data_IF_852764003167
#
_entry.id   IF_852764003167
#
_cell.length_a   1.000
_cell.length_b   1.000
_cell.length_c   1.000
_cell.angle_alpha   90.00
_cell.angle_beta   90.00
_cell.angle_gamma   90.00
#
_symmetry.space_group_name_H-M   'P 1'
#
loop_
_entity.id
_entity.type
_entity.pdbx_description
1 polymer ?
#
# COMPACT_ATOMS: atom_id res chain seq x y z
N UNK A 1 2.08 -6.63 -13.76
CA UNK A 1 2.61 -7.56 -12.40
C UNK A 1 2.18 -7.83 -11.35
N UNK A 2 1.96 -8.92 -11.12
CA UNK A 2 1.43 -9.45 -9.80
C UNK A 2 2.37 -9.82 -8.88
N UNK A 3 2.28 -9.47 -7.65
CA UNK A 3 3.22 -9.65 -7.11
C UNK A 3 2.43 -10.82 -5.68
N UNK A 4 3.52 -12.22 -5.94
CA UNK A 4 3.09 -13.24 -5.59
C UNK A 4 3.40 -13.45 -4.16
N UNK A 5 2.07 -13.75 -3.21
CA UNK A 5 2.99 -13.64 -1.59
C UNK A 5 2.74 -12.54 -0.90
N UNK A 6 1.20 -11.80 -0.81
CA UNK A 6 2.24 -11.16 0.38
C UNK A 6 1.80 -11.19 1.96
N UNK A 7 3.21 -10.63 2.76
CA UNK A 7 3.12 -11.49 4.46
C UNK A 7 2.40 -10.38 5.36
N UNK A 8 2.40 -9.09 4.89
CA UNK A 8 1.93 -8.43 6.21
C UNK A 8 1.89 -6.87 5.10
N UNK A 9 0.62 -6.12 5.53
CA UNK A 9 -0.02 -4.58 4.96
C UNK A 9 0.16 -4.22 6.16
N UNK A 10 0.75 -2.81 5.95
CA UNK A 10 0.40 -1.59 7.35
C UNK A 10 0.41 -0.29 6.41
N UNK A 11 -0.66 0.81 7.19
CA UNK A 11 -0.42 1.99 6.76
C UNK A 11 -0.17 2.73 7.62
N UNK A 12 0.03 4.45 6.97
CA UNK A 12 0.40 5.47 7.49
C UNK A 12 -0.50 6.44 6.85
N UNK A 13 -0.62 7.50 7.36
CA UNK A 13 -1.04 8.98 7.04
C UNK A 13 -0.21 9.09 5.46
N UNK A 14 -0.70 9.77 4.66
CA UNK A 14 0.01 9.96 3.31
C UNK A 14 0.53 11.15 3.13
N UNK A 15 0.45 12.19 4.41
CA UNK A 15 1.15 13.61 4.45
C UNK A 15 1.93 13.48 5.21
N UNK A 16 2.36 12.00 5.86
CA UNK A 16 3.79 11.12 6.96
C UNK A 16 4.80 11.08 5.54
N UNK A 17 4.38 11.05 4.42
CA UNK A 17 5.28 10.59 3.44
C UNK A 17 5.98 11.67 2.55
N UNK A 18 6.87 12.52 2.84
CA UNK A 18 6.78 13.77 2.38
C UNK A 18 7.75 13.81 0.56
N UNK A 19 7.67 15.04 0.10
CA UNK A 19 8.22 14.70 -0.99
C UNK A 19 9.73 14.15 -1.36
N UNK A 20 10.41 14.43 0.00
CA UNK A 20 12.16 13.83 -0.29
C UNK A 20 12.14 12.67 -0.82
N UNK A 21 11.25 11.73 0.19
CA UNK A 21 11.23 10.42 -0.22
C UNK A 21 11.33 10.43 -1.48
N UNK A 22 9.96 11.02 -2.20
CA UNK A 22 10.08 10.58 -3.70
C UNK A 22 10.88 11.15 -4.59
N UNK A 23 12.00 12.07 -4.22
CA UNK A 23 12.97 12.71 -4.82
C UNK A 23 13.76 11.10 -4.41
N UNK A 24 13.93 10.94 -3.09
CA UNK A 24 15.18 10.06 -2.92
C UNK A 24 14.97 8.91 -4.61
N UNK A 25 13.70 8.62 -4.38
CA UNK A 25 13.44 7.34 -5.01
C UNK A 25 13.54 7.17 -7.04
N UNK A 26 13.69 9.00 -7.06
CA UNK A 26 13.86 8.75 -8.26
C UNK A 26 15.16 9.34 -8.65
N UNK A 27 15.91 9.50 -7.98
CA UNK A 27 17.26 9.61 -8.17
C UNK A 27 18.19 8.60 -7.98
N UNK A 28 17.43 7.09 -7.80
CA UNK A 28 17.94 5.83 -7.45
C UNK A 28 18.32 5.40 -5.68
N UNK A 29 17.94 6.14 -5.23
CA UNK A 29 18.25 5.89 -4.04
C UNK A 29 17.34 5.12 -3.57
N UNK A 30 17.55 4.16 -2.38
CA UNK A 30 16.33 3.49 -1.91
C UNK A 30 15.69 4.46 -0.49
N UNK A 31 14.65 5.09 -0.40
CA UNK A 31 14.41 6.18 0.64
C UNK A 31 14.51 5.63 2.11
N UNK A 32 14.92 6.18 2.82
CA UNK A 32 15.18 5.94 4.20
C UNK A 32 13.66 6.40 4.57
N UNK A 33 12.97 5.25 5.24
CA UNK A 33 11.75 5.43 5.78
C UNK A 33 11.91 5.01 7.24
N UNK A 34 13.20 4.26 7.81
CA UNK A 34 12.97 3.82 9.51
C UNK A 34 12.25 4.78 10.47
N UNK A 35 12.46 6.47 10.00
CA UNK A 35 11.64 7.34 11.12
C UNK A 35 10.17 7.72 10.79
N UNK A 36 9.57 6.49 10.09
CA UNK A 36 8.34 6.48 10.25
C UNK A 36 7.28 5.39 10.86
N UNK A 37 6.46 5.31 11.46
CA UNK A 37 5.61 4.20 12.03
C UNK A 37 4.35 3.83 11.80
N UNK A 38 4.47 2.86 11.17
CA UNK A 38 3.57 1.96 10.28
C UNK A 38 2.95 1.63 11.11
N UNK A 39 1.06 1.60 10.99
CA UNK A 39 -0.41 1.10 11.60
C UNK A 39 -0.26 -0.51 11.20
N UNK A 40 -0.36 -1.61 11.35
CA UNK A 40 -0.26 -3.04 10.70
C UNK A 40 -1.54 -3.22 11.27
N UNK A 41 -2.02 -4.36 10.41
CA UNK A 41 -3.26 -4.68 10.38
C UNK A 41 -3.58 -6.36 9.64
N UNK A 42 -4.59 -7.15 10.32
CA UNK A 42 -4.57 -8.11 9.96
C UNK A 42 -5.44 -8.23 8.46
N UNK A 43 -5.50 -9.20 7.75
CA UNK A 43 -6.64 -9.29 7.10
C UNK A 43 -6.86 -10.93 6.67
N UNK A 44 -7.99 -11.10 5.62
CA UNK A 44 -8.23 -12.57 5.78
C UNK A 44 -7.78 -13.02 3.89
N UNK A 45 -7.52 -14.37 3.86
CA UNK A 45 -7.56 -15.02 2.55
C UNK A 45 -6.03 -14.42 2.26
N UNK A 46 -6.23 -14.55 1.06
CA UNK A 46 -4.72 -13.66 -0.33
C UNK A 46 -5.03 -12.42 -0.41
N UNK A 47 -4.64 -11.50 -0.37
CA UNK A 47 -4.35 -10.13 -1.00
C UNK A 47 -4.02 -10.33 -2.05
N UNK A 48 -4.21 -9.33 -3.04
CA UNK A 48 -3.42 -8.82 -4.08
C UNK A 48 -3.11 -7.82 -4.66
N UNK A 49 -1.75 -8.34 -4.76
CA UNK A 49 -1.01 -6.68 -5.78
C UNK A 49 -0.50 -6.75 -6.63
N UNK A 50 -1.07 -5.63 -7.52
CA UNK A 50 -0.91 -5.75 -8.57
C UNK A 50 -0.39 -4.06 -8.83
N UNK A 51 0.98 -4.43 -10.09
CA UNK A 51 1.63 -3.36 -9.83
C UNK A 51 2.71 -3.60 -11.26
N UNK A 52 2.38 -1.85 -12.45
CA UNK A 52 2.81 -1.75 -13.70
C UNK A 52 3.83 -0.78 -14.09
N UNK A 53 4.45 -0.81 -14.81
CA UNK A 53 5.47 0.56 -15.16
C UNK A 53 4.96 0.74 -16.76
N UNK A 54 4.85 1.49 -16.96
CA UNK A 54 4.45 2.20 -18.58
C UNK A 54 5.20 3.08 -19.00
N UNK A 55 5.90 3.01 -20.10
CA UNK A 55 6.21 4.35 -20.74
C UNK A 55 5.41 4.59 -22.13
N UNK A 56 4.81 5.67 -22.16
CA UNK A 56 3.70 5.61 -22.88
C UNK A 56 4.49 7.43 -23.42
N UNK A 57 4.23 8.09 -24.70
CA UNK A 57 4.14 9.16 -25.10
C UNK A 57 5.44 10.45 -24.26
N UNK A 58 5.91 10.19 -23.20
CA UNK A 58 6.40 11.21 -22.49
C UNK A 58 6.84 11.12 -21.37
N UNK A 59 6.77 9.80 -20.62
CA UNK A 59 7.24 9.87 -19.37
C UNK A 59 6.83 8.13 -19.23
N UNK A 60 7.31 7.75 -17.87
CA UNK A 60 6.98 6.51 -17.08
C UNK A 60 5.51 6.70 -15.99
N UNK A 61 4.89 6.23 -16.19
CA UNK A 61 3.70 5.77 -15.77
C UNK A 61 3.77 4.87 -14.43
N UNK A 62 3.66 4.97 -13.46
CA UNK A 62 3.12 3.52 -12.73
C UNK A 62 1.61 3.46 -12.09
N UNK A 63 1.50 2.30 -11.96
CA UNK A 63 -0.25 1.62 -11.69
C UNK A 63 -0.03 0.92 -10.66
N UNK A 64 -0.77 1.06 -9.22
CA UNK A 64 -0.61 0.15 -8.91
C UNK A 64 -2.12 -0.53 -7.95
N UNK A 65 -3.04 -1.52 -7.97
CA UNK A 65 -4.38 -2.18 -7.92
C UNK A 65 -3.86 -3.31 -6.45
N UNK A 66 -4.24 -2.52 -5.10
CA UNK A 66 -4.01 -3.44 -3.91
C UNK A 66 -5.41 -3.72 -3.49
N UNK A 67 -5.76 -4.98 -2.89
CA UNK A 67 -6.77 -5.12 -2.72
C UNK A 67 -6.98 -5.98 -1.43
N UNK A 68 -7.77 -6.22 -0.43
CA UNK A 68 -7.18 -7.21 0.47
C UNK A 68 -8.61 -7.11 1.19
N UNK A 69 -8.94 -8.04 2.42
CA UNK A 69 -10.22 -8.30 3.05
C UNK A 69 -9.78 -8.08 4.37
N UNK A 70 -10.80 -7.58 5.09
CA UNK A 70 -10.35 -7.37 6.78
C UNK A 70 -11.25 -7.44 7.47
N UNK A 71 -11.37 -7.96 8.50
CA UNK A 71 -12.44 -8.08 9.58
C UNK A 71 -13.24 -7.09 10.63
N UNK A 72 -12.93 -5.89 9.95
CA UNK A 72 -13.44 -5.15 10.72
C UNK A 72 -13.69 -3.48 10.10
N UNK A 73 -14.36 -2.76 10.32
CA UNK A 73 -14.59 -1.58 9.04
C UNK A 73 -13.22 -0.82 9.18
N UNK A 74 -12.84 -0.81 7.79
CA UNK A 74 -11.64 0.35 7.28
C UNK A 74 -12.53 1.98 6.84
N UNK A 75 -12.21 2.63 7.74
CA UNK A 75 -12.62 4.18 7.80
C UNK A 75 -11.11 5.12 7.14
N UNK A 76 -10.55 4.47 7.21
CA UNK A 76 -8.93 5.57 6.71
C UNK A 76 -9.15 5.66 5.42
N UNK A 77 -8.92 7.19 4.52
CA UNK A 77 -9.11 7.75 3.89
C UNK A 77 -7.80 8.06 3.20
N UNK A 78 -6.95 9.06 3.56
CA UNK A 78 -5.75 9.36 3.28
C UNK A 78 -4.47 9.07 3.96
N UNK A 79 -4.68 7.49 3.21
CA UNK A 79 -2.99 6.75 3.90
C UNK A 79 -2.66 6.59 2.69
N UNK A 80 -1.25 6.43 3.01
CA UNK A 80 -0.19 5.25 2.29
C UNK A 80 0.06 4.09 3.17
N UNK A 81 0.40 3.35 1.82
CA UNK A 81 0.43 2.01 2.38
C UNK A 81 1.99 1.48 2.21
N UNK A 82 2.25 0.26 3.00
CA UNK A 82 3.71 -0.67 3.33
C UNK A 82 3.16 -1.80 2.69
N UNK A 83 4.11 -2.31 1.86
CA UNK A 83 2.85 -3.96 1.45
C UNK A 83 4.28 -4.67 1.57
N UNK A 84 4.66 -5.71 2.71
CA UNK A 84 5.70 -6.85 2.27
C UNK A 84 5.74 -7.96 1.47
N UNK A 85 6.12 -8.60 0.86
CA UNK A 85 6.39 -9.59 -0.14
C UNK A 85 6.67 -10.43 0.71
N UNK A 86 6.60 -12.13 0.39
CA UNK A 86 7.16 -13.15 1.07
C UNK A 86 8.09 -13.26 0.74
N UNK A 87 8.60 -12.86 -0.66
CA UNK A 87 10.13 -12.73 -1.00
C UNK A 87 11.17 -11.83 -0.43
N UNK A 88 10.45 -10.85 0.47
CA UNK A 88 11.34 -10.25 1.26
C UNK A 88 11.05 -8.57 0.60
N UNK A 89 10.51 -8.36 -0.63
CA UNK A 89 10.00 -7.26 -1.38
C UNK A 89 9.27 -6.16 -0.81
N UNK A 90 9.63 -5.20 -0.31
CA UNK A 90 8.69 -4.01 0.12
C UNK A 90 8.28 -3.25 -0.79
N UNK A 91 7.06 -2.57 -0.92
CA UNK A 91 6.52 -1.58 -1.71
C UNK A 91 5.92 -0.68 -0.64
N UNK A 92 6.29 0.57 -1.10
CA UNK A 92 5.34 1.70 -0.59
C UNK A 92 4.74 2.43 -1.40
N UNK A 93 3.62 2.76 -1.35
CA UNK A 93 2.35 2.94 -2.69
C UNK A 93 1.75 4.70 -1.48
N UNK A 94 1.99 5.40 -2.07
CA UNK A 94 0.85 6.82 -1.95
C UNK A 94 2.44 7.22 -1.08
N UNK A 95 1.89 9.06 -1.19
CA UNK A 95 2.65 10.06 -0.60
C UNK A 95 1.48 11.33 -0.36
N UNK A 96 2.14 12.01 0.15
CA UNK A 96 1.39 13.25 0.12
C UNK A 96 0.59 14.05 -0.79
N UNK A 97 1.78 13.41 -2.19
CA UNK A 97 1.56 14.18 -3.32
C UNK A 97 0.41 13.23 -4.43
N UNK A 98 0.40 11.92 -3.66
CA UNK A 98 0.18 11.34 -4.62
C UNK A 98 -1.14 10.08 -3.64
N UNK A 99 -1.97 10.55 -3.26
CA UNK A 99 -3.11 10.07 -2.24
C UNK A 99 -3.84 8.81 -2.87
N UNK A 100 -3.26 7.85 -2.31
CA UNK A 100 -4.29 6.75 -3.14
C UNK A 100 -5.71 6.54 -3.15
N UNK A 101 -6.47 6.58 -3.93
CA UNK A 101 -8.40 5.96 -3.81
C UNK A 101 -8.73 5.08 -3.15
N UNK A 102 -9.19 4.97 -1.88
CA UNK A 102 -9.47 3.78 -1.16
C UNK A 102 -10.90 4.05 -1.45
N UNK A 103 -11.03 2.58 -1.80
CA UNK A 103 -12.67 2.38 -1.73
C UNK A 103 -12.94 1.20 -0.93
N UNK A 104 -14.13 0.53 -0.19
CA UNK A 104 -14.91 -0.40 0.72
C UNK A 104 -16.03 -0.85 0.04
N UNK A 105 -16.13 -1.86 0.28
CA UNK A 105 -17.43 -2.86 0.25
C UNK A 105 -17.20 -3.88 0.86
N UNK A 106 -18.69 -3.61 1.78
CA UNK A 106 -19.01 -4.87 3.02
C UNK A 106 -19.16 -6.23 2.09
N UNK A 107 -18.89 -7.19 2.66
CA UNK A 107 -18.98 -8.32 1.88
C UNK A 107 -19.82 -9.23 2.98
N UNK A 108 -20.58 -9.42 2.73
CA UNK A 108 -22.15 -10.82 4.00
C UNK A 108 -21.48 -11.92 3.96
N UNK A 109 -20.86 -13.03 4.28
CA UNK A 109 -20.60 -14.32 4.76
C UNK A 109 -21.56 -14.87 4.78
N UNK A 110 -22.54 -15.39 4.27
CA UNK A 110 -23.95 -16.04 5.23
C UNK A 110 -24.24 -15.50 6.10
N UNK A 111 -25.24 -16.15 6.83
CA UNK A 111 -26.16 -15.95 8.25
C UNK A 111 -24.72 -16.45 9.41
N UNK A 112 -24.12 -16.26 9.20
CA UNK A 112 -23.08 -16.15 10.62
C UNK A 112 -22.20 -15.09 10.54
N UNK A 113 -22.43 -14.05 10.44
CA UNK A 113 -21.98 -13.18 11.53
C UNK A 113 -20.83 -12.34 11.32
N UNK A 114 -19.82 -12.28 10.66
CA UNK A 114 -18.56 -11.85 10.50
C UNK A 114 -19.11 -10.93 9.51
N UNK A 115 -18.94 -9.64 9.68
CA UNK A 115 -18.42 -8.87 8.38
C UNK A 115 -17.59 -8.47 7.84
N UNK A 116 -16.92 -8.97 6.82
CA UNK A 116 -15.52 -8.74 5.97
C UNK A 116 -15.76 -7.53 5.04
N UNK A 117 -14.58 -6.63 5.43
CA UNK A 117 -14.78 -5.21 4.37
C UNK A 117 -13.41 -5.83 3.35
N UNK A 118 -14.47 -5.53 2.09
CA UNK A 118 -13.30 -5.60 0.94
C UNK A 118 -12.64 -4.21 0.73
N UNK A 119 -11.47 -4.07 0.75
CA UNK A 119 -10.70 -2.82 0.42
C UNK A 119 -10.24 -2.79 -0.80
N UNK A 120 -10.16 -1.92 -1.47
CA UNK A 120 -9.41 -1.61 -2.70
C UNK A 120 -8.71 -0.16 -3.08
N UNK A 121 -7.48 -0.49 -2.84
CA UNK A 121 -6.50 0.97 -3.40
C UNK A 121 -5.56 1.08 -4.59
N UNK A 122 -6.48 2.36 -5.04
CA UNK A 122 -5.45 2.23 -6.71
C UNK A 122 -4.66 3.33 -6.72
N UNK A 123 -3.83 3.19 -7.60
CA UNK A 123 -3.43 4.80 -7.61
C UNK A 123 -2.70 4.70 -8.94
N UNK A 124 -2.58 5.61 -9.58
CA UNK A 124 -1.93 5.52 -10.95
C UNK A 124 -0.93 6.96 -11.08
N UNK A 125 0.82 7.10 -10.80
CA UNK A 125 0.90 8.65 -10.96
C UNK A 125 2.61 7.87 -11.24
N UNK A 126 3.76 8.49 -12.06
CA UNK A 126 4.81 8.25 -12.13
C UNK A 126 5.47 8.09 -10.83
N UNK A 127 5.38 7.85 -9.43
CA UNK A 127 5.78 7.29 -8.06
C UNK A 127 4.52 6.70 -7.65
N UNK A 128 3.41 6.02 -8.43
CA UNK A 128 2.51 4.91 -7.36
C UNK A 128 3.27 4.28 -6.77
N UNK A 129 4.00 3.42 -6.91
CA UNK A 129 4.87 2.66 -5.80
C UNK A 129 6.25 2.58 -6.37
N UNK A 130 6.80 2.57 -4.63
CA UNK A 130 8.37 2.42 -4.82
C UNK A 130 8.94 1.46 -4.08
N UNK A 131 9.88 0.39 -4.64
CA UNK A 131 10.35 -0.56 -3.89
C UNK A 131 11.34 -0.01 -2.81
N UNK A 132 11.43 -0.49 -1.25
CA UNK A 132 12.19 0.48 -0.61
C UNK A 132 12.87 -0.97 0.34
N UNK A 133 13.81 -0.94 1.00
CA UNK A 133 14.70 -1.95 1.73
C UNK A 133 14.80 -1.07 3.17
N UNK A 134 15.32 -2.06 4.21
CA UNK A 134 15.41 -2.05 5.20
C UNK A 134 14.42 -2.40 6.17
N UNK A 135 14.46 -1.98 7.79
CA UNK A 135 13.94 -2.41 8.52
C UNK A 135 12.43 -0.83 8.67
N UNK A 136 11.30 -1.61 8.80
CA UNK A 136 10.39 -1.33 8.89
C UNK A 136 9.61 -0.71 10.17
N UNK A 137 9.40 0.00 11.10
CA UNK A 137 9.20 0.42 12.29
C UNK A 137 7.55 0.19 12.02
N UNK A 138 7.08 -0.51 13.31
CA UNK A 138 5.54 -1.08 13.24
C UNK A 138 5.42 -0.31 14.47
N UNK A 139 3.68 0.48 15.15
CA UNK A 139 3.23 0.48 15.77
C UNK A 139 2.39 -0.34 15.99
N UNK A 140 1.31 -0.14 17.18
CA UNK A 140 0.27 -0.99 17.72
C UNK A 140 -0.47 -1.57 16.44
N UNK A 141 -1.03 -2.23 16.27
CA UNK A 141 -2.15 -3.08 15.41
C UNK A 141 -3.47 -2.23 15.77
N UNK A 142 -3.86 -1.88 14.06
CA UNK A 142 -5.06 -1.30 13.74
C UNK A 142 -6.68 -2.31 14.63
#
# INVERSE_FOLDING_TARGET
MRVPGIKSIAFISALDIDSSIELQAMSGISPDITHLQFTPFSFVGDPKLEISDSNENNGSNRKVLLSFIVPFSFRERKCAFIVTASSGAIYLIGSADNVPAISTKDITAGPSTTNHVEVTVELSSPMAWIEVSGVIALGEEY
#
